data_IF_117042517438
#
_entry.id   IF_117042517438
#
_cell.length_a   1.000
_cell.length_b   1.000
_cell.length_c   1.000
_cell.angle_alpha   90.00
_cell.angle_beta   90.00
_cell.angle_gamma   90.00
#
_symmetry.space_group_name_H-M   'P 1'
#
loop_
_entity.id
_entity.type
_entity.pdbx_description
1 polymer ?
#
# COMPACT_ATOMS: atom_id res chain seq x y z
N UNK A 1 -6.44 -20.74 -3.45
CA UNK A 1 -6.70 -19.50 -3.01
C UNK A 1 -6.89 -19.22 -1.81
N UNK A 2 -7.91 -18.38 -0.87
CA UNK A 2 -8.65 -18.57 -0.01
C UNK A 2 -10.09 -17.45 -0.07
N UNK A 3 -10.93 -17.65 0.88
CA UNK A 3 -12.21 -16.81 0.47
C UNK A 3 -12.10 -15.50 1.12
N UNK A 4 -12.51 -14.51 0.38
CA UNK A 4 -12.20 -13.03 0.99
C UNK A 4 -14.14 -12.60 1.70
N UNK A 5 -14.40 -12.22 2.31
CA UNK A 5 -15.81 -11.45 2.86
C UNK A 5 -15.20 -9.89 2.92
N UNK A 6 -15.99 -9.52 2.68
CA UNK A 6 -16.57 -7.88 2.62
C UNK A 6 -18.05 -7.31 3.61
N UNK A 7 -17.44 -6.75 4.37
CA UNK A 7 -19.13 -5.97 5.26
C UNK A 7 -18.65 -4.23 5.04
N UNK A 8 -19.72 -3.86 4.44
CA UNK A 8 -19.69 -2.48 3.82
C UNK A 8 -20.76 -1.51 4.54
N UNK A 9 -20.59 -0.42 5.43
CA UNK A 9 -21.67 -0.05 6.07
C UNK A 9 -21.22 1.86 6.33
N UNK A 10 -22.22 1.66 5.47
CA UNK A 10 -22.39 3.74 5.36
C UNK A 10 -23.26 4.38 6.27
N UNK A 11 -22.48 5.21 7.31
CA UNK A 11 -22.72 5.53 8.22
C UNK A 11 -23.92 7.70 7.53
N UNK A 12 -24.53 7.97 8.59
CA UNK A 12 -25.14 8.69 8.65
C UNK A 12 -24.28 10.14 8.85
N UNK A 13 -23.13 10.26 8.92
CA UNK A 13 -21.83 11.23 9.12
C UNK A 13 -20.99 11.08 7.63
N UNK A 14 -21.25 10.04 6.59
CA UNK A 14 -20.64 10.28 5.89
C UNK A 14 -19.63 9.20 6.08
N UNK A 15 -19.42 8.48 6.53
CA UNK A 15 -17.78 7.40 7.04
C UNK A 15 -18.51 6.14 6.40
N UNK A 16 -18.06 5.49 5.41
CA UNK A 16 -17.56 3.91 4.96
C UNK A 16 -16.55 3.36 5.85
N UNK A 17 -17.80 2.53 6.82
CA UNK A 17 -16.77 1.61 7.17
C UNK A 17 -16.75 0.17 6.11
N UNK A 18 -15.12 -0.59 6.53
CA UNK A 18 -14.93 -1.41 5.19
C UNK A 18 -14.67 -2.79 6.27
N UNK A 19 -14.99 -4.06 6.22
CA UNK A 19 -14.50 -5.05 7.28
C UNK A 19 -14.17 -5.83 6.34
N UNK A 20 -12.67 -6.09 6.06
CA UNK A 20 -12.81 -7.83 5.31
C UNK A 20 -12.27 -8.59 6.44
N UNK A 21 -12.65 -9.39 5.74
CA UNK A 21 -11.99 -10.76 6.63
C UNK A 21 -11.19 -12.06 5.45
N UNK A 22 -10.21 -12.44 5.50
CA UNK A 22 -9.58 -13.45 4.98
C UNK A 22 -9.29 -14.50 4.88
N UNK A 23 -9.84 -15.50 4.77
CA UNK A 23 -9.53 -16.82 5.11
C UNK A 23 -8.54 -17.72 4.17
N UNK A 24 -7.16 -18.19 4.06
CA UNK A 24 -6.31 -18.32 3.08
C UNK A 24 -6.88 -19.54 2.95
N UNK A 25 -6.44 -20.34 2.09
CA UNK A 25 -6.23 -21.91 1.98
C UNK A 25 -4.90 -22.24 2.32
N UNK A 26 -4.86 -23.17 3.84
CA UNK A 26 -3.23 -23.07 4.51
C UNK A 26 -2.98 -24.44 3.41
N UNK A 27 -3.81 -25.64 2.96
CA UNK A 27 -2.90 -26.48 2.17
C UNK A 27 -2.13 -26.26 0.88
N UNK A 28 -2.36 -24.60 0.42
CA UNK A 28 -1.92 -24.34 -0.68
C UNK A 28 -0.69 -22.90 -0.51
N UNK A 29 -1.02 -21.79 0.25
CA UNK A 29 -0.38 -20.81 0.31
C UNK A 29 0.40 -20.90 2.20
N UNK A 30 1.39 -20.74 1.76
CA UNK A 30 2.40 -20.95 3.28
C UNK A 30 2.51 -19.25 3.74
N UNK A 31 2.86 -18.35 2.70
CA UNK A 31 2.94 -16.84 2.78
C UNK A 31 2.32 -16.22 2.60
N UNK A 32 2.21 -14.97 2.63
CA UNK A 32 1.17 -13.98 1.58
C UNK A 32 2.32 -12.54 1.39
N UNK A 33 2.31 -12.23 0.20
CA UNK A 33 2.82 -10.99 0.12
C UNK A 33 2.63 -10.04 0.11
N UNK A 34 1.36 -9.44 0.41
CA UNK A 34 0.57 -8.65 0.73
C UNK A 34 -0.43 -8.71 1.33
N UNK A 35 -1.37 -8.31 2.31
CA UNK A 35 -3.13 -8.37 3.06
C UNK A 35 -3.85 -7.01 3.08
N UNK A 36 -4.66 -6.14 1.80
CA UNK A 36 -4.92 -5.34 1.76
C UNK A 36 -6.15 -5.05 0.75
N UNK A 37 -6.77 -3.76 0.67
CA UNK A 37 -7.12 -3.42 -0.10
C UNK A 37 -6.59 -2.28 -1.35
N UNK A 38 -6.71 -2.75 -2.41
CA UNK A 38 -6.54 -1.53 -3.63
C UNK A 38 -7.67 -1.20 -4.54
N UNK A 39 -7.75 0.06 -4.22
CA UNK A 39 -8.68 0.48 -5.71
C UNK A 39 -7.70 1.42 -6.37
N UNK A 40 -8.54 2.18 -7.45
CA UNK A 40 -8.27 3.51 -8.28
C UNK A 40 -9.05 4.31 -7.69
N UNK A 41 -8.47 5.82 -8.02
CA UNK A 41 -8.90 7.29 -7.67
C UNK A 41 -8.68 8.21 -8.79
N UNK A 42 -9.23 8.77 -9.58
CA UNK A 42 -8.76 9.95 -10.13
C UNK A 42 -7.86 10.55 -9.66
N UNK A 43 -6.74 10.85 -10.97
CA UNK A 43 -5.33 11.58 -10.72
C UNK A 43 -5.07 12.97 -9.92
N UNK A 44 -6.18 13.84 -10.04
CA UNK A 44 -6.56 14.93 -9.43
C UNK A 44 -6.34 14.66 -7.95
N UNK A 45 -6.59 13.38 -7.21
CA UNK A 45 -6.72 13.22 -5.74
C UNK A 45 -4.99 12.75 -5.83
N UNK A 46 -4.34 13.83 -5.90
CA UNK A 46 -2.93 13.00 -5.59
C UNK A 46 -2.38 13.48 -4.75
N UNK A 47 -2.76 14.56 -3.93
CA UNK A 47 -2.12 15.10 -2.88
C UNK A 47 -2.04 14.39 -1.34
N UNK A 48 -1.05 14.29 -0.78
CA UNK A 48 -0.94 12.80 0.22
C UNK A 48 -0.33 13.53 1.29
N UNK A 49 -1.56 13.53 2.64
CA UNK A 49 -0.59 13.56 4.15
C UNK A 49 -1.21 12.41 4.68
N UNK A 50 -0.04 12.12 5.95
CA UNK A 50 0.05 11.06 6.56
C UNK A 50 0.42 11.24 7.98
N UNK A 51 -0.14 10.45 8.91
CA UNK A 51 0.93 10.17 10.37
C UNK A 51 1.31 8.94 10.19
N UNK A 52 2.36 8.28 10.23
CA UNK A 52 3.31 7.39 9.88
C UNK A 52 4.97 7.39 9.72
N UNK A 53 5.75 6.39 9.59
CA UNK A 53 6.77 6.37 9.20
C UNK A 53 6.80 7.07 7.80
N UNK A 54 8.34 7.86 7.29
CA UNK A 54 8.47 8.52 6.51
C UNK A 54 9.85 9.15 6.51
N UNK A 55 10.06 10.23 5.71
CA UNK A 55 9.62 10.63 4.44
C UNK A 55 9.72 10.00 3.32
N UNK A 56 10.65 8.78 3.42
CA UNK A 56 10.96 7.50 1.92
C UNK A 56 10.12 6.57 2.43
N UNK A 57 10.32 5.22 1.44
CA UNK A 57 9.46 4.67 1.52
C UNK A 57 10.53 3.10 2.48
N UNK A 58 9.23 2.81 3.33
CA UNK A 58 9.50 2.05 4.29
C UNK A 58 8.95 1.08 4.58
N UNK A 59 9.15 -1.07 4.62
CA UNK A 59 8.72 -1.87 4.93
C UNK A 59 9.00 -2.46 6.12
N UNK A 60 8.59 -3.81 6.10
CA UNK A 60 8.62 -4.18 8.21
C UNK A 60 9.99 -4.63 7.90
N UNK A 61 10.66 -4.85 6.94
CA UNK A 61 12.56 -5.55 7.41
C UNK A 61 13.18 -4.24 6.73
N UNK A 62 12.62 -2.62 6.73
CA UNK A 62 13.63 -1.76 6.17
C UNK A 62 12.72 -0.30 6.55
N UNK A 63 12.22 -0.15 8.02
CA UNK A 63 11.24 1.14 8.71
C UNK A 63 12.37 1.92 9.39
N UNK A 64 13.56 1.38 10.25
CA UNK A 64 14.20 1.89 11.25
C UNK A 64 14.63 3.51 10.53
N UNK A 65 14.82 3.59 9.32
CA UNK A 65 15.34 4.85 8.72
C UNK A 65 14.50 6.17 8.90
N UNK A 66 12.87 5.42 8.71
CA UNK A 66 12.06 6.59 8.68
C UNK A 66 11.36 6.82 10.25
N UNK A 67 11.14 8.13 10.49
CA UNK A 67 10.64 8.33 11.69
C UNK A 67 9.17 8.96 11.44
N UNK A 68 8.70 8.46 12.48
CA UNK A 68 7.09 8.88 12.62
C UNK A 68 6.87 10.23 12.43
N UNK A 69 5.64 10.83 11.84
CA UNK A 69 5.52 11.94 11.68
C UNK A 69 4.14 12.65 10.95
N UNK A 70 4.07 13.86 10.90
CA UNK A 70 2.95 13.98 10.12
C UNK A 70 3.95 14.53 8.74
N UNK A 71 3.47 13.75 7.51
CA UNK A 71 3.87 14.07 6.26
C UNK A 71 3.61 14.66 4.80
N UNK A 72 3.98 15.75 4.28
CA UNK A 72 2.96 15.86 2.85
C UNK A 72 3.77 15.64 1.58
N UNK A 73 3.33 15.07 0.72
CA UNK A 73 3.69 14.57 -0.61
C UNK A 73 2.84 14.36 -1.04
N UNK A 74 3.03 13.98 -2.40
CA UNK A 74 2.01 13.59 -3.50
C UNK A 74 2.47 12.13 -4.25
N UNK A 75 1.59 11.55 -5.07
CA UNK A 75 1.35 10.27 -5.81
C UNK A 75 2.69 10.39 -6.24
N UNK A 76 3.32 11.09 -7.10
CA UNK A 76 4.38 10.89 -8.09
C UNK A 76 5.89 11.02 -6.81
N UNK A 77 6.22 11.98 -5.99
CA UNK A 77 7.38 11.82 -4.99
C UNK A 77 7.20 9.85 -4.55
N UNK A 78 6.10 9.44 -4.05
CA UNK A 78 5.85 8.81 -3.22
C UNK A 78 6.63 7.24 -4.16
N UNK A 79 6.17 7.25 -5.55
CA UNK A 79 6.77 6.17 -6.62
C UNK A 79 8.29 6.39 -6.35
N UNK A 80 8.98 5.67 -6.44
CA UNK A 80 10.20 5.12 -6.97
C UNK A 80 10.64 4.26 -8.39
N UNK A 81 11.37 5.34 -9.38
CA UNK A 81 11.31 4.43 -10.43
C UNK A 81 12.97 3.74 -10.51
N UNK A 82 12.59 2.57 -9.34
CA UNK A 82 13.40 1.64 -10.20
C UNK A 82 13.93 1.35 -10.93
N UNK A 83 15.36 0.66 -11.84
CA UNK A 83 15.19 0.25 -13.54
C UNK A 83 14.50 -0.79 -13.54
N UNK A 84 13.73 -1.63 -13.14
CA UNK A 84 12.73 -2.32 -14.09
C UNK A 84 12.01 -1.94 -12.42
N UNK A 85 10.44 -1.31 -13.09
CA UNK A 85 9.13 -1.18 -12.52
C UNK A 85 8.57 -2.10 -11.62
N UNK A 86 8.30 -1.59 -10.25
CA UNK A 86 7.99 -2.61 -8.81
C UNK A 86 7.25 -1.86 -8.51
N UNK A 87 6.65 -2.75 -7.44
CA UNK A 87 5.98 -1.74 -6.45
C UNK A 87 6.36 -1.39 -5.66
N UNK A 88 6.19 0.04 -5.28
CA UNK A 88 7.26 0.58 -4.38
C UNK A 88 6.56 1.89 -4.03
N UNK A 89 7.02 2.67 -2.42
CA UNK A 89 6.31 3.68 -2.38
C UNK A 89 5.66 3.48 -1.14
N UNK A 90 6.18 2.41 -0.23
CA UNK A 90 4.83 1.80 1.01
C UNK A 90 5.56 3.15 1.76
N UNK A 91 4.68 2.89 2.76
CA UNK A 91 4.42 3.65 4.09
C UNK A 91 4.10 2.54 5.32
N UNK A 92 4.92 2.72 6.11
CA UNK A 92 4.51 1.42 7.88
C UNK A 92 4.36 2.19 8.64
N UNK A 93 3.69 2.02 10.00
CA UNK A 93 3.32 2.54 10.67
C UNK A 93 1.63 3.47 11.07
N UNK A 94 1.44 3.52 9.96
CA UNK A 94 0.09 4.35 9.42
C UNK A 94 -0.83 4.62 10.49
N UNK A 95 -1.04 5.78 10.81
CA UNK A 95 -2.43 6.04 11.53
C UNK A 95 -3.58 6.27 10.79
N UNK A 96 -3.50 7.51 10.03
CA UNK A 96 -4.43 7.80 8.75
C UNK A 96 -3.20 8.27 7.84
N UNK A 97 -4.14 8.63 6.82
CA UNK A 97 -4.05 9.04 5.28
C UNK A 97 -4.68 9.68 5.03
N UNK A 98 -4.51 10.83 4.36
CA UNK A 98 -5.62 11.75 3.41
C UNK A 98 -5.18 11.56 2.03
N UNK A 99 -6.03 11.74 1.42
CA UNK A 99 -5.69 11.96 0.05
C UNK A 99 -6.86 13.16 -0.64
N UNK A 100 -6.40 14.07 -1.39
CA UNK A 100 -7.10 15.24 -1.48
C UNK A 100 -6.79 15.78 -2.99
N UNK A 101 -7.51 16.25 -3.28
CA UNK A 101 -7.13 17.02 -4.68
C UNK A 101 -6.88 19.01 -4.03
N UNK A 102 -6.24 19.42 -5.13
CA UNK A 102 -5.76 20.62 -5.13
C UNK A 102 -6.59 22.04 -4.19
N UNK A 103 -8.57 21.60 -3.94
CA UNK A 103 -9.03 22.25 -3.29
C UNK A 103 -9.55 21.80 -2.05
N UNK A 104 -8.41 20.48 -1.75
CA UNK A 104 -8.68 19.55 -0.52
C UNK A 104 -9.63 18.94 -0.21
N UNK A 105 -10.09 19.04 -1.27
CA UNK A 105 -11.69 17.30 -1.36
C UNK A 105 -10.70 16.25 -1.64
N UNK A 106 -11.75 15.01 -0.95
CA UNK A 106 -10.98 14.02 -0.93
C UNK A 106 -11.59 12.77 0.45
N UNK A 107 -10.51 12.02 0.60
CA UNK A 107 -10.71 11.17 1.31
C UNK A 107 -9.85 10.52 2.58
N UNK A 108 -10.34 10.83 3.87
CA UNK A 108 -9.46 10.40 4.92
C UNK A 108 -9.45 8.73 5.02
N UNK A 109 -8.31 8.10 5.61
CA UNK A 109 -8.58 6.54 5.70
C UNK A 109 -8.00 6.36 6.99
N UNK A 110 -8.58 5.24 7.60
CA UNK A 110 -8.41 5.17 8.97
C UNK A 110 -8.48 3.89 9.52
N UNK A 111 -7.40 3.39 10.18
CA UNK A 111 -7.76 1.75 10.77
C UNK A 111 -7.78 1.53 12.46
N UNK A 112 -8.63 0.82 13.02
CA UNK A 112 -8.10 0.14 14.65
C UNK A 112 -6.86 0.24 15.11
N UNK A 113 -5.83 -0.62 13.85
CA UNK A 113 -4.53 -1.17 13.82
C UNK A 113 -3.69 -0.17 13.44
N UNK A 114 -2.37 0.28 13.42
CA UNK A 114 -0.98 0.85 12.26
C UNK A 114 -1.37 -0.04 11.18
N UNK A 115 -1.94 0.26 10.11
CA UNK A 115 -1.60 -0.09 8.69
C UNK A 115 0.00 0.08 7.94
N UNK A 116 -0.41 0.23 6.53
CA UNK A 116 0.76 0.20 5.35
C UNK A 116 0.24 0.92 4.22
N UNK A 117 0.49 1.76 3.88
CA UNK A 117 -0.04 2.09 2.59
C UNK A 117 0.78 2.92 1.49
N UNK A 118 0.38 2.56 0.09
CA UNK A 118 1.20 3.64 -0.92
C UNK A 118 0.32 3.78 -1.75
N UNK A 119 0.52 4.88 -2.77
CA UNK A 119 0.10 5.85 -4.06
C UNK A 119 0.94 6.08 -4.88
N UNK A 120 0.61 5.45 -5.94
CA UNK A 120 1.28 5.71 -7.22
C UNK A 120 0.73 5.65 -8.24
N UNK A 121 1.54 6.41 -9.04
CA UNK A 121 0.44 7.30 -10.32
C UNK A 121 0.39 6.19 -11.24
N UNK A 122 0.43 5.19 -11.54
CA UNK A 122 -0.23 4.21 -12.45
C UNK A 122 -0.78 3.37 -12.24
N UNK A 123 -1.64 2.08 -12.55
CA UNK A 123 -2.10 0.96 -12.34
C UNK A 123 -1.13 0.01 -12.01
N UNK A 124 -1.55 -1.23 -11.27
CA UNK A 124 -0.51 -1.99 -10.83
C UNK A 124 -0.43 -3.03 -12.25
N UNK A 125 -1.14 -2.98 -12.79
CA UNK A 125 -1.21 -4.14 -14.27
C UNK A 125 -0.24 -3.17 -15.01
N UNK A 126 0.17 -1.85 -15.26
CA UNK A 126 0.87 -1.45 -15.90
C UNK A 126 2.08 -1.19 -15.50
N UNK A 127 2.38 -1.51 -14.12
CA UNK A 127 3.78 -1.30 -13.07
C UNK A 127 4.24 -2.96 -13.10
N UNK A 128 3.25 -3.94 -12.92
CA UNK A 128 3.65 -5.15 -13.27
C UNK A 128 3.99 -5.93 -14.44
N UNK A 129 3.17 -5.30 -15.78
CA UNK A 129 3.84 -5.38 -17.42
C UNK A 129 5.27 -4.65 -17.84
N UNK A 130 5.29 -3.37 -17.10
CA UNK A 130 6.44 -2.52 -17.99
C UNK A 130 7.86 -3.33 -17.16
N UNK A 131 8.47 -3.35 -18.20
CA UNK A 131 9.87 -4.17 -18.07
C UNK A 131 10.92 -2.77 -18.08
N UNK A 132 10.71 -1.55 -18.73
CA UNK A 132 11.69 0.06 -18.49
C UNK A 132 10.52 0.88 -18.35
N UNK A 133 11.02 1.75 -17.57
CA UNK A 133 11.10 2.81 -17.13
C UNK A 133 9.77 3.77 -18.16
N UNK A 134 10.76 3.61 -19.04
CA UNK A 134 9.66 4.41 -20.76
C UNK A 134 8.64 3.54 -21.00
N UNK A 135 8.25 2.41 -20.77
CA UNK A 135 6.88 1.59 -20.73
C UNK A 135 5.75 1.95 -19.49
N UNK A 136 6.27 3.13 -18.46
CA UNK A 136 5.39 3.17 -17.89
C UNK A 136 3.99 4.33 -18.40
N UNK A 137 2.77 4.14 -18.10
CA UNK A 137 1.73 4.91 -18.89
C UNK A 137 0.75 5.30 -17.90
N UNK A 138 0.32 6.87 -18.13
CA UNK A 138 -0.48 7.45 -17.09
C UNK A 138 -1.78 7.41 -17.86
N UNK A 139 -2.78 6.66 -16.77
CA UNK A 139 -4.02 6.71 -17.21
C UNK A 139 -5.21 7.53 -16.53
N UNK A 140 -4.79 8.26 -15.80
CA UNK A 140 -5.80 9.27 -15.46
C UNK A 140 -6.06 9.27 -14.21
N UNK A 141 -5.55 8.07 -13.76
CA UNK A 141 -5.87 7.47 -12.03
C UNK A 141 -4.36 7.43 -11.15
N UNK A 142 -4.39 7.38 -9.89
CA UNK A 142 -3.89 7.07 -8.96
C UNK A 142 -4.30 5.72 -8.21
N UNK A 143 -3.16 4.76 -8.49
CA UNK A 143 -3.81 3.55 -7.58
C UNK A 143 -3.44 3.52 -6.16
N UNK A 144 -4.23 3.30 -4.91
CA UNK A 144 -4.22 3.14 -3.50
C UNK A 144 -3.90 2.17 -2.87
N UNK A 145 -3.00 1.22 -2.26
CA UNK A 145 -3.11 0.21 -1.74
C UNK A 145 -3.04 0.55 0.31
N UNK A 146 -4.08 0.42 0.56
CA UNK A 146 -4.03 0.12 2.35
C UNK A 146 -4.06 -1.21 2.82
N UNK A 147 -3.08 -1.58 3.39
CA UNK A 147 -2.80 -2.51 3.87
C UNK A 147 -2.42 -2.87 5.20
N UNK A 148 -3.26 -3.78 5.66
CA UNK A 148 -3.10 -4.32 6.95
C UNK A 148 -1.55 -5.05 7.47
N UNK A 149 -1.01 -5.49 6.12
CA UNK A 149 0.54 -5.79 6.52
C UNK A 149 0.62 -6.08 4.87
N UNK A 150 2.36 -5.71 4.68
CA UNK A 150 3.00 -6.21 3.41
C UNK A 150 4.67 -6.62 4.17
N UNK A 151 4.78 -8.13 3.51
CA UNK A 151 6.26 -8.30 3.67
C UNK A 151 7.32 -7.78 3.15
N UNK A 152 8.46 -7.45 3.83
CA UNK A 152 9.69 -6.95 3.54
C UNK A 152 9.95 -7.34 2.30
N UNK A 153 11.09 -6.31 1.93
CA UNK A 153 11.52 -6.27 0.35
C UNK A 153 12.96 -7.25 0.00
N UNK A 154 13.54 -7.80 1.40
CA UNK A 154 14.65 -8.45 1.28
C UNK A 154 15.89 -7.52 1.14
N UNK A 155 16.91 -8.45 0.54
CA UNK A 155 18.16 -7.75 -0.21
C UNK A 155 17.74 -8.31 -1.60
N UNK A 156 16.80 -8.78 -1.86
CA UNK A 156 16.77 -9.68 -3.49
C UNK A 156 17.03 -8.83 -4.84
N UNK A 157 17.48 -8.02 -4.78
CA UNK A 157 18.02 -7.16 -5.99
C UNK A 157 19.05 -8.11 -6.82
N UNK A 158 19.78 -8.98 -5.94
CA UNK A 158 20.43 -9.64 -6.70
C UNK A 158 21.43 -10.52 -5.76
N UNK A 159 20.33 -10.51 -4.28
CA UNK A 159 20.87 -11.39 -3.30
C UNK A 159 19.67 -12.83 -3.05
N UNK A 160 20.19 -12.95 -1.45
CA UNK A 160 18.69 -13.69 -1.22
C UNK A 160 17.90 -13.30 -0.71
N UNK A 161 16.71 -14.17 -1.14
CA UNK A 161 14.81 -13.84 -0.97
C UNK A 161 15.19 -12.98 0.34
N UNK A 162 13.72 -12.27 0.57
CA UNK A 162 13.03 -12.15 1.92
C UNK A 162 12.88 -13.21 2.98
N UNK A 163 13.44 -12.80 4.28
CA UNK A 163 13.98 -13.64 4.98
C UNK A 163 12.67 -13.92 6.00
N UNK A 164 12.85 -15.16 6.07
CA UNK A 164 11.09 -15.80 6.84
C UNK A 164 11.04 -14.65 7.74
N UNK A 165 11.27 -14.07 9.00
CA UNK A 165 10.61 -13.09 9.70
C UNK A 165 10.37 -11.86 8.94
N UNK A 166 10.31 -11.57 7.67
CA UNK A 166 9.91 -10.68 6.87
C UNK A 166 9.01 -11.03 5.81
N UNK A 167 8.54 -12.22 6.42
CA UNK A 167 6.89 -12.83 5.09
C UNK A 167 6.05 -12.63 6.13
N UNK A 168 4.81 -12.36 5.67
CA UNK A 168 3.34 -12.28 6.53
C UNK A 168 3.45 -14.20 6.35
N UNK A 169 3.28 -14.65 7.68
CA UNK A 169 2.79 -16.09 8.37
C UNK A 169 1.27 -16.43 8.16
N UNK A 170 0.65 -17.27 8.07
CA UNK A 170 -0.25 -18.18 8.25
C UNK A 170 0.25 -18.97 9.50
N UNK A 171 -0.11 -18.37 10.70
CA UNK A 171 -0.69 -19.29 11.95
C UNK A 171 -1.53 -19.67 11.63
N UNK A 172 -2.07 -21.26 12.12
CA UNK A 172 -2.96 -21.85 11.81
C UNK A 172 -3.83 -21.33 13.18
N UNK A 173 -4.97 -21.04 13.52
CA UNK A 173 -5.51 -21.09 14.38
C UNK A 173 -5.64 -21.93 16.10
#
# INVERSE_FOLDING_TARGET
MGTADFLYTLRKNGTLEVKTTFVPDTAVITSLARVGLAFEMPDTYNQVSYLGRGEHETYADRNRSGRIGIYHTDAERMFHYYVRPQATGNRTDVRWVNLTDEAGNGLTFRSDKHFQFSVIPFTDMNVDKATHINELKRTGVVTVHLDAEQSGVGTATCGPGVLALSLIHISEP
#
